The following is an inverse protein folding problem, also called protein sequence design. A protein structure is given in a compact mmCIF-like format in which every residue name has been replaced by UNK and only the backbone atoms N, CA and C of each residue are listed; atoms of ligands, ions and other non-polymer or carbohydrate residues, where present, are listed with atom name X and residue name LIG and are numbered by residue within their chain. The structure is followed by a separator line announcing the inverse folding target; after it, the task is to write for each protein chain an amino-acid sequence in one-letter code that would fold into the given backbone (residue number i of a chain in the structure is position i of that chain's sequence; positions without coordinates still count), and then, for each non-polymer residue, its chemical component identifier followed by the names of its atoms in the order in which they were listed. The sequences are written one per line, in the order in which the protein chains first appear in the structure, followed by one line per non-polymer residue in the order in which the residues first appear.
data_IF_450194616199
#
_entry.id   IF_450194616199
#
_cell.length_a   1.000
_cell.length_b   1.000
_cell.length_c   1.000
_cell.angle_alpha   90.00
_cell.angle_beta   90.00
_cell.angle_gamma   90.00
#
_symmetry.space_group_name_H-M   'P 1'
#
loop_
_entity.id
_entity.type
_entity.pdbx_description
1 polymer ?
#
# COMPACT_ATOMS: atom_id res chain seq x y z
N UNK A 1 -9.89 -14.33 2.25
CA UNK A 1 -8.91 -13.28 2.01
C UNK A 1 -7.50 -14.18 2.27
N UNK A 2 -6.85 -14.33 1.26
CA UNK A 2 -5.18 -14.71 1.54
C UNK A 2 -4.36 -13.76 1.68
N UNK A 3 -3.20 -13.62 1.90
CA UNK A 3 -2.44 -12.02 2.07
C UNK A 3 -0.86 -12.78 1.61
N UNK A 4 -0.18 -11.99 0.87
CA UNK A 4 1.29 -12.34 0.54
C UNK A 4 2.05 -10.89 0.98
N UNK A 5 3.30 -11.46 1.30
CA UNK A 5 4.26 -10.27 1.52
C UNK A 5 5.38 -10.67 1.10
N UNK A 6 5.75 -9.44 0.31
CA UNK A 6 7.35 -9.47 -0.38
C UNK A 6 7.98 -8.62 -0.19
N UNK A 7 9.13 -8.10 0.14
CA UNK A 7 10.11 -7.19 0.77
C UNK A 7 10.79 -6.76 -1.26
N UNK A 8 10.90 -5.60 -1.26
CA UNK A 8 11.01 -4.80 -2.13
C UNK A 8 12.42 -3.40 -1.79
N UNK A 9 13.22 -2.81 -2.63
CA UNK A 9 14.28 -2.54 -2.67
C UNK A 9 14.12 -1.66 -4.16
N UNK A 10 13.88 -0.72 -4.42
CA UNK A 10 13.87 -0.01 -5.55
C UNK A 10 14.85 1.24 -5.45
N UNK A 11 15.30 1.73 -6.53
CA UNK A 11 16.55 2.54 -6.19
C UNK A 11 16.79 2.80 -7.51
N UNK A 12 16.48 4.45 -7.69
CA UNK A 12 17.45 4.75 -9.32
C UNK A 12 18.42 4.69 -9.68
N UNK A 13 18.40 5.30 -10.80
CA UNK A 13 19.95 5.43 -11.04
C UNK A 13 21.20 6.28 -10.35
N UNK A 14 22.57 5.40 -10.39
CA UNK A 14 23.01 5.78 -9.05
C UNK A 14 24.14 6.85 -10.03
N UNK A 15 23.87 8.12 -9.45
CA UNK A 15 25.06 9.93 -9.50
C UNK A 15 26.12 8.51 -9.40
N UNK A 16 27.43 9.83 -10.11
CA UNK A 16 28.82 9.78 -10.32
C UNK A 16 29.00 10.17 -8.95
N UNK A 17 28.70 10.37 -8.10
CA UNK A 17 28.57 10.44 -6.35
C UNK A 17 28.69 9.09 -5.78
N UNK A 18 28.04 8.30 -6.19
CA UNK A 18 27.31 6.96 -4.75
C UNK A 18 26.24 7.82 -4.70
N UNK A 19 25.60 8.25 -5.25
CA UNK A 19 24.19 8.81 -4.84
C UNK A 19 22.76 8.06 -5.61
N UNK A 20 21.92 7.60 -4.72
CA UNK A 20 20.85 7.54 -6.14
C UNK A 20 19.89 8.67 -6.10
N UNK A 21 18.90 9.05 -7.09
CA UNK A 21 18.14 10.09 -7.20
C UNK A 21 16.88 9.57 -6.46
N UNK A 22 16.61 8.75 -6.49
CA UNK A 22 15.86 8.22 -5.47
C UNK A 22 15.48 6.55 -5.00
N UNK A 23 15.83 6.16 -3.52
CA UNK A 23 16.16 4.77 -2.96
C UNK A 23 14.40 4.40 -2.36
N UNK A 24 13.42 3.21 -2.42
CA UNK A 24 12.32 3.49 -1.47
C UNK A 24 12.81 1.98 -1.32
N UNK A 25 12.39 1.49 0.24
CA UNK A 25 12.52 0.19 0.86
C UNK A 25 11.09 -0.08 1.16
N UNK A 26 10.63 -1.59 1.30
CA UNK A 26 9.49 -1.63 2.33
C UNK A 26 9.15 -3.18 1.86
N UNK A 27 7.58 -3.41 2.15
CA UNK A 27 7.09 -4.58 2.27
C UNK A 27 5.90 -3.78 1.16
N UNK A 28 5.21 -5.21 0.28
CA UNK A 28 4.32 -5.00 -0.33
C UNK A 28 3.39 -6.19 -0.27
N UNK A 29 2.51 -5.87 0.62
CA UNK A 29 1.07 -6.79 0.70
C UNK A 29 -0.09 -6.63 -0.09
N UNK A 30 -0.64 -7.95 -0.90
CA UNK A 30 -0.74 -8.48 -1.41
C UNK A 30 -2.11 -9.64 -1.01
N UNK A 31 -3.19 -8.47 -1.12
CA UNK A 31 -4.72 -9.42 0.05
C UNK A 31 -5.17 -9.54 -1.71
N UNK A 32 -5.79 -11.24 -1.45
CA UNK A 32 -6.74 -11.45 -2.38
C UNK A 32 -7.90 -12.45 -1.84
N UNK A 33 -9.23 -12.21 -2.64
CA UNK A 33 -9.93 -12.91 -2.31
C UNK A 33 -11.16 -13.05 -3.94
N UNK A 34 -11.01 -14.55 -4.22
CA UNK A 34 -11.22 -14.86 -5.37
C UNK A 34 -10.68 -14.25 -6.43
N UNK A 35 -11.04 -13.73 -7.48
CA UNK A 35 -10.60 -13.36 -8.21
C UNK A 35 -10.51 -11.41 -8.07
N UNK A 36 -10.47 -11.11 -7.22
CA UNK A 36 -10.62 -9.33 -6.21
C UNK A 36 -8.78 -9.54 -5.78
N UNK A 37 -7.91 -8.50 -6.03
CA UNK A 37 -6.86 -8.48 -5.63
C UNK A 37 -6.20 -6.98 -4.87
N UNK A 38 -6.02 -6.44 -3.59
CA UNK A 38 -5.76 -5.32 -3.05
C UNK A 38 -3.71 -5.25 -3.42
N UNK A 39 -3.64 -4.38 -3.44
CA UNK A 39 -1.67 -4.31 -3.40
C UNK A 39 -1.39 -3.05 -2.50
N UNK A 40 -1.19 -3.43 -1.17
CA UNK A 40 -0.43 -1.98 -0.39
C UNK A 40 1.01 -2.28 -0.33
N UNK A 41 1.24 -1.19 -0.22
CA UNK A 41 2.80 -0.61 0.47
C UNK A 41 3.03 -0.25 1.62
N UNK A 42 4.14 -0.75 2.58
CA UNK A 42 4.65 0.16 3.27
C UNK A 42 6.36 -0.14 3.69
N UNK A 43 6.40 1.54 3.32
CA UNK A 43 8.06 1.92 3.08
C UNK A 43 8.60 1.51 4.81
N UNK A 44 10.01 1.25 4.64
CA UNK A 44 10.74 0.98 6.04
C UNK A 44 10.87 2.57 6.54
N UNK A 45 10.86 3.47 6.04
CA UNK A 45 11.00 4.80 6.74
C UNK A 45 9.92 5.41 7.29
N UNK A 46 8.87 4.74 6.55
CA UNK A 46 7.10 5.12 7.28
C UNK A 46 6.39 4.12 7.36
N UNK A 47 7.03 3.00 8.47
CA UNK A 47 6.11 2.02 8.64
C UNK A 47 4.44 2.04 9.22
N UNK A 48 4.15 3.28 9.86
CA UNK A 48 2.99 3.40 10.23
C UNK A 48 2.22 4.16 9.03
N UNK A 49 2.04 4.15 7.83
CA UNK A 49 1.97 4.52 6.45
C UNK A 49 1.92 3.48 5.54
N UNK A 50 0.69 3.19 5.15
CA UNK A 50 -0.01 1.87 4.47
C UNK A 50 -0.43 2.97 2.97
N UNK A 51 0.11 2.69 1.85
CA UNK A 51 0.06 3.15 0.55
C UNK A 51 -1.02 2.52 -0.20
N UNK A 52 -2.08 1.99 -0.75
CA UNK A 52 -2.78 1.51 -1.57
C UNK A 52 -2.59 1.59 -3.30
N UNK A 53 -2.45 0.94 -3.87
CA UNK A 53 -1.91 1.21 -5.32
C UNK A 53 -2.93 0.98 -6.46
N UNK A 54 -3.46 0.19 -6.00
CA UNK A 54 -4.86 -0.39 -7.00
C UNK A 54 -5.88 -1.27 -6.97
N UNK A 55 -6.66 -1.58 -6.84
CA UNK A 55 -7.70 -2.52 -6.73
C UNK A 55 -7.70 -3.39 -8.42
N UNK A 56 -7.85 -4.60 -8.95
CA UNK A 56 -8.12 -5.12 -9.95
C UNK A 56 -9.74 -4.96 -9.99
N UNK A 57 -10.21 -4.65 -9.68
CA UNK A 57 -12.00 -4.78 -9.67
C UNK A 57 -12.96 -2.94 -9.29
N UNK A 58 -11.98 -2.64 -9.04
CA UNK A 58 -12.49 -1.02 -9.02
C UNK A 58 -11.28 0.38 -7.92
N UNK A 59 -12.70 0.99 -7.90
CA UNK A 59 -11.88 1.89 -6.43
C UNK A 59 -11.72 1.18 -5.43
N UNK A 60 -10.51 1.58 -4.76
CA UNK A 60 -10.03 1.13 -3.50
C UNK A 60 -11.66 1.35 -2.24
N UNK A 61 -11.72 2.68 -2.16
CA UNK A 61 -12.61 3.46 -1.31
C UNK A 61 -13.96 2.51 -1.09
N UNK A 62 -14.15 1.47 -2.31
CA UNK A 62 -15.54 0.25 -2.69
C UNK A 62 -15.04 -0.98 -2.13
N UNK A 63 -13.55 -1.00 -2.24
CA UNK A 63 -13.67 -2.83 -2.29
C UNK A 63 -13.67 -3.26 -0.40
N UNK A 64 -14.49 -4.12 -0.46
CA UNK A 64 -14.66 -4.97 0.84
C UNK A 64 -13.56 -5.29 1.00
N UNK A 65 -12.11 -6.18 0.12
CA UNK A 65 -11.37 -6.52 0.81
C UNK A 65 -10.18 -5.39 0.67
N UNK A 66 -10.58 -4.63 0.61
CA UNK A 66 -9.47 -3.14 0.98
C UNK A 66 -9.93 -2.84 2.33
N UNK A 67 -10.82 -2.87 2.74
CA UNK A 67 -11.34 -2.68 4.40
C UNK A 67 -10.84 -3.52 5.39
N UNK A 68 -11.47 -5.07 4.55
CA UNK A 68 -10.68 -6.13 5.71
C UNK A 68 -8.57 -5.79 5.35
N UNK A 69 -7.87 -5.33 4.71
CA UNK A 69 -6.56 -5.32 4.50
C UNK A 69 -6.24 -3.99 5.88
N UNK A 70 -7.61 -3.26 5.45
CA UNK A 70 -7.26 -1.57 6.74
C UNK A 70 -7.23 -2.43 8.08
N UNK A 71 -8.10 -3.35 8.34
CA UNK A 71 -8.31 -3.67 9.40
C UNK A 71 -7.31 -4.81 9.84
N UNK A 72 -6.85 -5.65 9.18
CA UNK A 72 -5.21 -6.66 9.13
C UNK A 72 -4.25 -5.71 9.74
N UNK A 73 -4.32 -4.33 8.77
CA UNK A 73 -2.79 -3.70 9.36
C UNK A 73 -3.01 -3.06 10.13
N UNK A 74 -3.64 -2.37 10.64
CA UNK A 74 -4.32 -1.84 11.78
C UNK A 74 -3.88 -2.46 12.65
N UNK A 75 -3.78 -4.01 12.56
CA UNK A 75 -2.98 -4.77 14.03
C UNK A 75 -1.79 -4.77 14.39
N UNK A 76 -0.82 -4.42 12.79
CA UNK A 76 -0.19 -4.59 13.02
C UNK A 76 1.23 -3.17 13.17
N UNK A 77 0.48 -2.37 13.81
CA UNK A 77 0.92 -0.79 14.06
C UNK A 77 0.42 0.44 13.07
N UNK A 78 -0.13 0.12 11.68
CA UNK A 78 -0.25 0.56 10.79
C UNK A 78 -1.74 2.01 11.41
N UNK A 79 -1.09 2.80 11.35
CA UNK A 79 -2.38 4.01 11.50
C UNK A 79 -2.96 4.88 10.40
N UNK A 80 -2.02 4.99 9.38
CA UNK A 80 -2.49 6.24 8.18
C UNK A 80 -2.88 5.11 7.20
N UNK A 81 -4.10 5.23 6.55
CA UNK A 81 -4.13 4.60 4.96
C UNK A 81 -4.01 5.57 3.71
N UNK A 82 -3.68 5.41 3.00
CA UNK A 82 -3.56 6.14 1.94
C UNK A 82 -4.23 5.55 0.25
N UNK A 83 -4.62 6.08 -0.56
CA UNK A 83 -4.90 5.63 -1.68
C UNK A 83 -4.42 6.69 -2.92
N UNK A 84 -4.49 6.34 -4.24
CA UNK A 84 -4.06 7.25 -5.06
C UNK A 84 -5.83 8.10 -5.36
N UNK A 85 -5.79 9.21 -5.42
CA UNK A 85 -7.00 9.75 -5.29
C UNK A 85 -7.16 10.60 -6.35
N UNK A 86 -8.69 10.76 -7.22
CA UNK A 86 -8.69 11.39 -8.40
C UNK A 86 -7.92 12.39 -8.97
N UNK A 87 -7.06 13.11 -8.43
CA UNK A 87 -6.21 14.44 -7.88
C UNK A 87 -5.28 13.72 -8.22
N UNK A 88 -4.17 12.65 -8.39
CA UNK A 88 -3.21 11.90 -8.43
C UNK A 88 -2.46 12.41 -7.67
N UNK A 89 -2.94 12.70 -6.08
CA UNK A 89 -1.97 13.36 -4.76
C UNK A 89 -2.67 11.28 -3.93
N UNK A 90 -1.54 11.22 -3.33
CA UNK A 90 -2.09 10.19 -2.26
C UNK A 90 -2.77 10.76 -0.82
N UNK A 91 -4.30 10.16 -0.70
CA UNK A 91 -5.64 10.69 -0.23
C UNK A 91 -5.44 9.64 0.99
N UNK A 92 -5.66 10.19 2.69
CA UNK A 92 -6.26 9.80 3.84
C UNK A 92 -7.83 9.02 3.05
N UNK A 93 -7.84 7.87 4.00
CA UNK A 93 -8.64 6.72 3.61
C UNK A 93 -9.23 6.79 5.12
N UNK A 94 -10.61 6.65 5.19
CA UNK A 94 -10.60 5.38 6.53
C UNK A 94 -12.45 4.30 6.15
N UNK A 95 -11.99 3.58 5.97
CA UNK A 95 -13.00 2.95 6.16
C UNK A 95 -14.07 3.02 7.00
N UNK A 96 -15.51 3.03 6.23
CA UNK A 96 -16.95 2.54 6.97
C UNK A 96 -16.28 1.03 7.63
N UNK A 97 -16.40 1.45 9.24
CA UNK A 97 -16.82 0.19 9.58
C UNK A 97 -18.75 -0.08 9.28
N UNK A 98 -18.90 -1.31 9.21
CA UNK A 98 -20.10 -1.37 8.92
C UNK A 98 -20.85 -2.31 10.50
#
# INVERSE_FOLDING_TARGET
MRIEVAHFADDGSQESAGLYDYSYEGDTYTFSDGDERVTVRIYVDNPHEAFFMATGSGPVRQSRLAAQAVAHLSQTGVETFLYLGPSGAYEAWTPLTE
#
